data_IF_219614489099
#
_entry.id   IF_219614489099
#
_cell.length_a   1.000
_cell.length_b   1.000
_cell.length_c   1.000
_cell.angle_alpha   90.00
_cell.angle_beta   90.00
_cell.angle_gamma   90.00
#
_symmetry.space_group_name_H-M   'P 1'
#
loop_
_entity.id
_entity.type
_entity.pdbx_description
1 polymer ?
#
# COMPACT_ATOMS: atom_id res chain seq x y z
N UNK A 1 -7.23 -8.79 -18.10
CA UNK A 1 -6.42 -8.56 -17.41
C UNK A 1 -7.62 -7.44 -16.58
N UNK A 2 -6.98 -7.47 -15.28
CA UNK A 2 -7.61 -7.15 -14.44
C UNK A 2 -7.12 -5.40 -14.59
N UNK A 3 -8.45 -4.28 -14.73
CA UNK A 3 -7.85 -2.52 -14.96
C UNK A 3 -7.59 -2.16 -13.22
N UNK A 4 -7.56 -1.55 -13.52
CA UNK A 4 -6.34 -0.67 -12.06
C UNK A 4 -7.41 0.70 -11.70
N UNK A 5 -8.14 0.74 -10.46
CA UNK A 5 -8.85 1.71 -10.53
C UNK A 5 -8.20 3.13 -10.09
N UNK A 6 -7.27 3.06 -9.67
CA UNK A 6 -6.44 3.99 -9.59
C UNK A 6 -5.50 4.68 -11.28
N UNK A 7 -6.17 4.10 -12.30
CA UNK A 7 -5.30 4.88 -13.70
C UNK A 7 -5.73 5.53 -14.27
N UNK A 8 -7.42 5.96 -14.23
CA UNK A 8 -8.01 7.22 -14.65
C UNK A 8 -7.21 8.27 -13.71
N UNK A 9 -6.91 8.17 -12.64
CA UNK A 9 -6.94 9.10 -11.50
C UNK A 9 -5.67 9.79 -12.06
N UNK A 10 -4.25 8.87 -12.75
CA UNK A 10 -2.99 8.90 -12.64
C UNK A 10 -2.67 9.62 -13.91
N UNK A 11 -4.12 9.06 -14.96
CA UNK A 11 -3.64 9.78 -16.54
C UNK A 11 -4.84 11.28 -15.73
N UNK A 12 -5.40 11.30 -15.79
CA UNK A 12 -6.25 12.89 -15.39
C UNK A 12 -5.37 13.71 -14.75
N UNK A 13 -4.37 13.47 -13.74
CA UNK A 13 -3.67 14.18 -13.08
C UNK A 13 -2.43 14.35 -13.95
N UNK A 14 -1.96 13.76 -14.44
CA UNK A 14 -0.94 13.43 -15.62
C UNK A 14 -1.10 14.70 -17.10
N UNK A 15 -2.57 14.63 -16.95
CA UNK A 15 -2.68 15.71 -18.25
C UNK A 15 -3.06 16.88 -17.42
N UNK A 16 -3.56 17.18 -16.44
CA UNK A 16 -3.94 18.47 -16.00
C UNK A 16 -2.71 18.80 -15.41
N UNK A 17 -1.89 18.24 -14.45
CA UNK A 17 -1.62 18.71 -13.36
C UNK A 17 -0.19 19.79 -13.43
N UNK A 18 0.27 19.40 -14.56
CA UNK A 18 2.28 19.80 -14.94
C UNK A 18 2.71 19.45 -13.95
N UNK A 19 2.55 18.71 -13.01
CA UNK A 19 3.75 17.67 -12.08
C UNK A 19 4.08 16.49 -12.30
N UNK A 20 5.22 16.16 -12.19
CA UNK A 20 5.86 14.67 -12.24
C UNK A 20 4.79 13.64 -11.30
N UNK A 21 4.26 12.95 -11.93
CA UNK A 21 3.77 11.45 -11.44
C UNK A 21 4.60 10.38 -10.95
N UNK A 22 4.36 10.92 -9.39
CA UNK A 22 5.75 9.21 -8.55
C UNK A 22 4.26 8.38 -8.67
N UNK A 23 4.65 7.18 -9.40
CA UNK A 23 3.93 5.70 -8.79
C UNK A 23 4.61 5.18 -7.86
N UNK A 24 4.46 4.79 -6.85
CA UNK A 24 5.46 4.13 -5.59
C UNK A 24 4.18 2.60 -5.34
N UNK A 25 4.77 2.11 -5.05
CA UNK A 25 4.34 0.71 -4.23
C UNK A 25 5.41 -0.83 -4.09
N UNK A 26 5.29 -1.94 -3.57
CA UNK A 26 5.57 -2.75 -3.93
C UNK A 26 6.00 -3.70 -5.01
N UNK A 27 6.98 -4.66 -5.06
CA UNK A 27 7.43 -5.31 -6.27
C UNK A 27 6.54 -5.86 -6.46
N UNK A 28 5.89 -6.14 -7.77
CA UNK A 28 5.25 -7.39 -8.66
C UNK A 28 3.70 -6.70 -8.45
N UNK A 29 3.11 -5.51 -7.56
CA UNK A 29 2.15 -5.43 -7.89
C UNK A 29 1.29 -4.79 -9.19
N UNK A 30 2.35 -4.80 -10.17
CA UNK A 30 2.15 -4.35 -11.17
C UNK A 30 1.89 -2.72 -12.20
N UNK A 31 3.11 -2.21 -11.31
CA UNK A 31 3.65 -0.67 -11.80
C UNK A 31 4.08 -1.31 -13.33
N UNK A 32 4.55 -1.88 -14.16
CA UNK A 32 5.34 -1.83 -15.13
C UNK A 32 3.97 -1.86 -16.07
N UNK A 33 3.47 -2.83 -15.75
CA UNK A 33 1.72 -2.78 -16.56
C UNK A 33 1.00 -1.61 -16.49
N UNK A 34 0.54 -1.37 -15.37
CA UNK A 34 -0.14 -0.27 -15.28
C UNK A 34 0.69 1.30 -16.29
N UNK A 35 1.97 1.41 -16.15
CA UNK A 35 2.47 2.21 -17.09
C UNK A 35 2.61 2.26 -18.99
N UNK A 36 2.39 0.59 -18.66
CA UNK A 36 2.32 0.09 -20.47
C UNK A 36 1.02 0.21 -20.87
N UNK A 37 -0.07 0.29 -19.60
CA UNK A 37 -1.24 0.80 -20.12
C UNK A 37 -1.68 2.02 -20.19
N UNK A 38 -1.25 2.82 -19.47
CA UNK A 38 -1.34 4.21 -19.89
C UNK A 38 -0.44 4.63 -20.84
N UNK A 39 0.73 4.41 -21.48
CA UNK A 39 1.50 4.19 -22.74
C UNK A 39 0.60 3.80 -23.54
N UNK A 40 0.09 2.83 -23.76
CA UNK A 40 -1.09 2.57 -25.07
C UNK A 40 -2.53 3.68 -25.15
N UNK A 41 -2.89 4.08 -23.70
CA UNK A 41 -4.07 5.18 -23.64
C UNK A 41 -3.60 6.30 -24.59
N UNK A 42 -2.45 6.43 -24.07
CA UNK A 42 -1.99 8.10 -24.83
C UNK A 42 -1.22 7.85 -26.18
N UNK A 43 -1.16 7.34 -26.30
CA UNK A 43 -1.09 6.56 -27.96
C UNK A 43 -1.69 6.61 -28.85
N UNK A 44 -2.90 5.93 -28.56
CA UNK A 44 -4.34 5.68 -29.24
C UNK A 44 -4.62 7.10 -29.49
N UNK A 45 -4.62 8.14 -28.38
CA UNK A 45 -5.10 9.47 -28.29
C UNK A 45 -4.07 10.27 -29.14
N UNK A 46 -3.25 9.96 -29.89
CA UNK A 46 -2.03 11.11 -30.68
C UNK A 46 -0.79 11.70 -30.01
N UNK A 47 -0.59 11.05 -28.62
CA UNK A 47 0.58 11.71 -27.63
C UNK A 47 2.00 10.75 -28.29
N UNK A 48 2.53 11.26 -28.70
CA UNK A 48 4.03 11.20 -28.55
C UNK A 48 4.90 10.68 -27.09
N UNK A 49 4.68 9.28 -27.04
CA UNK A 49 5.25 8.62 -25.75
C UNK A 49 6.55 7.93 -25.83
N UNK A 50 7.41 8.58 -24.96
CA UNK A 50 8.52 8.20 -24.57
C UNK A 50 8.72 6.98 -23.52
N UNK A 51 8.71 5.85 -23.89
CA UNK A 51 8.52 4.58 -22.39
C UNK A 51 10.24 4.32 -22.34
N UNK A 52 10.96 4.48 -21.12
CA UNK A 52 12.16 3.68 -20.59
C UNK A 52 12.12 3.29 -20.07
N UNK A 53 12.37 2.14 -19.93
CA UNK A 53 12.85 0.76 -18.18
C UNK A 53 14.57 1.07 -18.19
N UNK A 54 14.73 1.74 -16.75
CA UNK A 54 15.90 1.89 -16.05
C UNK A 54 16.60 0.22 -15.72
N UNK A 55 15.75 -0.65 -16.00
CA UNK A 55 16.66 -2.04 -15.47
C UNK A 55 17.36 -2.51 -16.83
N UNK A 56 17.10 -1.53 -18.00
CA UNK A 56 17.60 -2.20 -19.01
C UNK A 56 19.01 -0.73 -19.41
N UNK A 57 20.07 -1.47 -19.07
CA UNK A 57 21.08 -0.63 -19.51
C UNK A 57 21.49 0.72 -19.96
N UNK A 58 20.97 0.56 -21.31
CA UNK A 58 20.85 1.11 -22.66
C UNK A 58 20.45 2.67 -22.14
N UNK A 59 18.56 2.11 -22.43
CA UNK A 59 17.66 3.14 -21.39
C UNK A 59 17.72 3.79 -20.17
N UNK A 60 18.11 3.27 -19.53
CA UNK A 60 18.73 3.89 -17.94
C UNK A 60 19.26 4.83 -18.24
N UNK A 61 20.89 4.73 -19.46
CA UNK A 61 22.05 5.48 -19.67
C UNK A 61 21.32 6.51 -20.67
N UNK A 62 20.52 6.78 -21.14
CA UNK A 62 20.02 7.89 -22.06
C UNK A 62 19.40 8.87 -21.29
N UNK A 63 18.82 8.32 -20.20
CA UNK A 63 17.69 9.50 -19.35
C UNK A 63 18.95 9.91 -17.63
N UNK A 64 19.97 8.89 -17.85
CA UNK A 64 20.93 8.79 -16.25
C UNK A 64 21.82 10.15 -16.44
N UNK A 65 21.31 11.37 -16.59
CA UNK A 65 22.37 12.49 -16.67
C UNK A 65 21.85 13.83 -16.25
N UNK A 66 22.70 14.63 -15.91
CA UNK A 66 22.23 15.60 -15.42
C UNK A 66 22.55 17.63 -16.62
N UNK A 67 22.77 16.92 -18.20
CA UNK A 67 22.80 17.57 -19.14
C UNK A 67 22.00 17.69 -19.70
N UNK A 68 21.45 19.24 -19.82
CA UNK A 68 20.07 19.81 -20.57
C UNK A 68 20.36 19.75 -21.76
N UNK A 69 21.40 19.38 -22.40
CA UNK A 69 21.06 19.49 -23.85
C UNK A 69 21.10 17.98 -24.59
N UNK A 70 21.37 17.03 -23.52
CA UNK A 70 21.52 15.75 -23.78
C UNK A 70 19.48 15.52 -23.72
N UNK A 71 19.34 16.23 -22.49
CA UNK A 71 17.84 15.80 -22.50
C UNK A 71 16.90 16.76 -23.55
N UNK A 72 17.39 17.59 -23.97
CA UNK A 72 16.78 18.79 -24.88
C UNK A 72 16.92 17.41 -26.60
N UNK A 73 17.76 17.16 -26.43
CA UNK A 73 17.61 16.18 -27.51
C UNK A 73 16.84 14.71 -27.69
N UNK A 74 17.01 14.06 -26.55
CA UNK A 74 16.57 12.94 -26.16
C UNK A 74 14.41 13.19 -25.90
N UNK A 75 14.01 14.49 -25.62
CA UNK A 75 12.59 14.72 -25.12
C UNK A 75 12.26 15.65 -26.36
N UNK A 76 13.29 16.13 -27.39
CA UNK A 76 12.62 16.57 -29.06
C UNK A 76 11.49 15.96 -29.23
N UNK A 77 10.26 16.58 -29.48
CA UNK A 77 9.35 16.23 -29.67
C UNK A 77 8.64 15.50 -29.24
N UNK A 78 8.96 14.99 -28.34
CA UNK A 78 7.65 14.09 -27.05
C UNK A 78 6.81 15.17 -25.99
N UNK A 79 5.55 14.24 -25.93
CA UNK A 79 4.58 14.85 -25.26
C UNK A 79 4.96 14.11 -23.88
N UNK A 80 5.16 13.18 -23.79
CA UNK A 80 5.02 12.54 -22.56
C UNK A 80 6.43 11.41 -22.28
N UNK A 81 6.91 11.74 -21.61
CA UNK A 81 8.11 10.61 -20.48
C UNK A 81 7.83 10.00 -19.12
N UNK A 82 7.92 8.58 -19.87
CA UNK A 82 7.30 7.17 -18.82
C UNK A 82 8.48 7.21 -18.49
N UNK A 83 9.26 6.74 -17.10
CA UNK A 83 10.51 6.10 -16.40
C UNK A 83 9.99 4.90 -15.71
N UNK A 84 10.31 4.19 -15.97
CA UNK A 84 10.20 2.91 -15.16
C UNK A 84 11.08 2.71 -14.37
N UNK A 85 11.00 1.79 -12.89
CA UNK A 85 12.20 1.76 -11.77
C UNK A 85 13.25 3.24 -11.96
N UNK A 86 12.53 4.06 -12.48
CA UNK A 86 13.51 5.55 -11.59
C UNK A 86 14.72 5.25 -10.86
N UNK A 87 14.27 4.51 -9.38
CA UNK A 87 15.13 4.41 -8.40
C UNK A 87 16.87 4.13 -8.74
N UNK A 88 16.57 2.92 -10.24
CA UNK A 88 17.70 2.46 -10.77
C UNK A 88 18.51 3.80 -11.17
N UNK A 89 18.18 5.49 -11.57
CA UNK A 89 19.15 6.53 -11.27
C UNK A 89 20.09 6.65 -10.55
N UNK A 90 21.32 7.26 -11.28
CA UNK A 90 22.36 7.69 -9.61
C UNK A 90 21.74 8.81 -8.93
N UNK A 91 21.12 9.97 -9.99
CA UNK A 91 20.73 11.15 -9.17
C UNK A 91 18.96 11.19 -10.01
N UNK A 92 18.14 10.40 -9.43
CA UNK A 92 16.63 10.57 -9.92
C UNK A 92 15.95 11.88 -9.63
N UNK A 93 16.34 12.67 -8.48
CA UNK A 93 15.73 14.01 -8.35
C UNK A 93 16.19 14.99 -8.70
N UNK A 94 17.82 14.98 -9.24
CA UNK A 94 18.05 16.06 -9.79
C UNK A 94 18.10 15.71 -11.46
N UNK A 95 18.09 14.77 -11.82
CA UNK A 95 17.13 14.38 -13.40
C UNK A 95 15.89 15.19 -13.88
N UNK A 96 15.13 14.24 -12.83
CA UNK A 96 13.59 15.09 -12.87
C UNK A 96 13.25 16.51 -12.31
N UNK A 97 14.08 16.67 -11.57
CA UNK A 97 14.08 18.35 -11.38
C UNK A 97 14.77 19.23 -12.98
N UNK A 98 15.67 18.92 -13.40
CA UNK A 98 15.96 19.18 -14.62
C UNK A 98 14.78 19.26 -15.39
N UNK A 99 14.33 17.85 -15.98
CA UNK A 99 13.63 17.67 -16.82
C UNK A 99 12.34 18.85 -16.43
N UNK A 100 11.88 18.80 -15.16
CA UNK A 100 10.19 19.80 -14.83
C UNK A 100 10.99 21.47 -15.02
N UNK A 101 11.57 21.35 -14.40
CA UNK A 101 12.01 23.13 -14.86
C UNK A 101 12.49 23.74 -16.10
N UNK A 102 12.90 23.03 -16.89
CA UNK A 102 13.52 23.33 -18.53
C UNK A 102 12.07 22.91 -19.66
N UNK A 103 11.48 21.73 -19.50
CA UNK A 103 10.84 21.03 -20.67
C UNK A 103 9.54 20.82 -20.39
N UNK A 104 8.60 22.23 -19.47
CA UNK A 104 7.16 22.36 -19.28
C UNK A 104 6.19 21.55 -19.75
N UNK A 105 6.46 21.45 -21.14
CA UNK A 105 5.38 20.80 -22.21
C UNK A 105 5.34 19.35 -21.86
N UNK A 106 6.61 18.94 -21.52
CA UNK A 106 6.54 17.63 -21.37
C UNK A 106 6.03 16.69 -20.21
N UNK A 107 5.29 15.74 -20.09
CA UNK A 107 4.61 15.60 -19.04
C UNK A 107 5.49 14.11 -18.38
N UNK A 108 5.48 13.90 -17.35
CA UNK A 108 6.63 13.21 -16.54
C UNK A 108 5.81 12.11 -15.79
N UNK A 109 5.80 10.72 -15.89
CA UNK A 109 5.43 9.81 -14.95
C UNK A 109 6.70 8.68 -14.59
N UNK A 110 7.18 8.83 -13.28
CA UNK A 110 8.01 7.76 -13.03
C UNK A 110 7.45 6.87 -12.02
N UNK A 111 8.06 5.66 -12.14
CA UNK A 111 7.70 4.58 -11.03
C UNK A 111 9.11 4.39 -10.37
N UNK A 112 8.75 3.77 -9.05
CA UNK A 112 9.48 2.97 -8.22
C UNK A 112 9.30 1.87 -7.04
N UNK A 113 10.00 1.13 -6.49
CA UNK A 113 9.54 -0.74 -6.08
C UNK A 113 9.51 0.05 -4.43
N UNK A 114 10.67 0.99 -4.11
CA UNK A 114 10.16 1.57 -2.25
C UNK A 114 9.87 3.36 -2.35
N UNK A 115 9.14 3.62 -1.53
CA UNK A 115 9.16 4.89 -1.30
C UNK A 115 10.50 5.24 -0.30
N UNK A 116 11.12 4.04 0.27
CA UNK A 116 11.98 4.69 0.77
C UNK A 116 13.70 5.39 0.27
N UNK A 117 13.93 4.53 -1.13
CA UNK A 117 14.71 4.95 -2.34
C UNK A 117 14.49 6.33 -2.52
N UNK A 118 13.73 6.29 -3.21
CA UNK A 118 13.10 7.21 -4.11
C UNK A 118 12.66 8.41 -3.54
N UNK A 119 11.76 8.53 -2.12
CA UNK A 119 11.13 9.52 -1.64
C UNK A 119 12.52 10.31 -1.30
N UNK A 120 13.62 9.58 -0.45
CA UNK A 120 14.54 10.30 0.30
C UNK A 120 15.58 10.77 -1.22
N UNK A 121 15.68 10.08 -2.30
CA UNK A 121 16.53 11.24 -2.86
C UNK A 121 15.79 11.94 -4.22
N UNK A 122 13.96 11.63 -3.81
CA UNK A 122 13.46 13.26 -4.38
C UNK A 122 13.30 13.98 -3.56
N UNK A 123 13.37 14.25 -2.09
CA UNK A 123 12.50 14.76 -1.45
C UNK A 123 13.16 16.50 -1.22
N UNK A 124 14.90 16.79 -1.29
CA UNK A 124 14.61 18.17 -1.56
C UNK A 124 14.90 18.74 -2.62
N UNK A 125 15.37 18.22 -3.98
CA UNK A 125 15.16 18.78 -5.33
C UNK A 125 13.41 18.44 -6.14
N UNK A 126 12.60 17.55 -5.58
CA UNK A 126 10.97 17.80 -5.79
C UNK A 126 10.42 18.38 -5.06
N UNK A 127 10.80 18.87 -4.18
CA UNK A 127 9.69 19.46 -3.65
C UNK A 127 8.08 21.02 -4.07
N UNK A 128 7.55 20.33 -4.18
CA UNK A 128 6.26 21.14 -4.48
C UNK A 128 6.10 20.55 -6.26
N UNK A 129 6.90 19.57 -6.64
CA UNK A 129 6.94 19.63 -8.04
C UNK A 129 6.24 18.04 -8.51
N UNK A 130 6.44 17.54 -7.68
CA UNK A 130 5.41 16.00 -8.20
C UNK A 130 3.94 15.63 -7.05
N UNK A 131 3.36 14.61 -7.70
CA UNK A 131 2.05 14.00 -7.04
C UNK A 131 2.76 13.04 -7.14
N UNK A 132 2.59 12.14 -5.64
CA UNK A 132 2.43 10.38 -5.47
C UNK A 132 1.49 10.08 -5.55
N UNK A 133 1.67 8.71 -6.18
CA UNK A 133 0.33 7.53 -5.97
C UNK A 133 0.92 6.18 -5.62
N UNK A 134 0.11 5.91 -4.52
CA UNK A 134 0.78 4.31 -3.86
C UNK A 134 -0.14 3.63 -4.69
N UNK A 135 0.28 2.62 -5.61
CA UNK A 135 -0.11 1.30 -6.17
C UNK A 135 0.25 0.10 -5.08
N UNK A 136 -0.79 -0.58 -4.71
CA UNK A 136 -1.14 -1.74 -3.85
C UNK A 136 -1.07 -2.63 -4.80
N UNK A 137 -1.23 -3.82 -3.94
CA UNK A 137 -1.53 -5.57 -4.81
C UNK A 137 -3.19 -4.79 -5.45
N UNK A 138 -3.77 -6.03 -5.99
CA UNK A 138 -5.24 -5.58 -5.99
C UNK A 138 -5.75 -5.12 -4.89
N UNK A 139 -7.12 -4.08 -5.32
CA UNK A 139 -8.14 -4.08 -4.64
C UNK A 139 -9.31 -5.48 -4.37
N UNK A 140 -10.04 -5.98 -3.83
CA UNK A 140 -10.77 -6.74 -3.61
C UNK A 140 -12.01 -6.30 -4.58
N UNK A 141 -12.59 -4.88 -4.73
CA UNK A 141 -13.07 -4.30 -5.43
C UNK A 141 -12.60 -4.29 -7.22
N UNK A 142 -11.51 -4.26 -7.23
CA UNK A 142 -10.63 -4.48 -8.53
C UNK A 142 -11.10 -5.70 -9.25
N UNK A 143 -10.87 -6.64 -8.28
CA UNK A 143 -11.17 -8.03 -8.82
C UNK A 143 -12.38 -8.43 -8.81
N UNK A 144 -13.65 -7.58 -8.27
CA UNK A 144 -15.11 -8.38 -8.31
C UNK A 144 -15.43 -7.80 -9.25
N UNK A 145 -14.86 -6.42 -9.80
CA UNK A 145 -15.49 -5.41 -11.08
C UNK A 145 -14.86 -6.09 -12.30
N UNK A 146 -13.59 -7.03 -12.12
CA UNK A 146 -12.86 -7.76 -13.17
C UNK A 146 -14.01 -8.61 -13.66
N UNK A 147 -14.60 -9.68 -12.56
CA UNK A 147 -15.29 -10.73 -12.91
C UNK A 147 -16.60 -10.17 -13.84
N UNK A 148 -17.53 -11.36 -14.09
CA UNK A 148 -18.90 -10.88 -14.84
C UNK A 148 -19.52 -9.69 -14.77
N UNK A 149 -19.65 -8.71 -14.86
CA UNK A 149 -20.39 -7.55 -14.68
C UNK A 149 -22.55 -8.00 -14.30
N UNK A 150 -22.62 -8.99 -14.82
CA UNK A 150 -24.17 -9.66 -15.01
C UNK A 150 -24.70 -9.88 -13.55
N UNK A 151 -25.66 -9.28 -12.99
CA UNK A 151 -26.34 -9.18 -11.68
C UNK A 151 -26.57 -8.14 -10.47
N UNK A 152 -27.77 -8.37 -9.62
CA UNK A 152 -28.38 -8.15 -9.14
C UNK A 152 -26.99 -7.82 -7.88
N UNK A 153 -27.40 -6.66 -7.00
CA UNK A 153 -26.77 -6.67 -5.96
C UNK A 153 -26.37 -7.60 -5.07
N UNK A 154 -27.21 -8.64 -4.70
CA UNK A 154 -27.44 -10.10 -3.83
C UNK A 154 -26.48 -10.90 -4.78
N UNK A 155 -26.43 -11.01 -5.89
CA UNK A 155 -25.43 -11.50 -6.55
C UNK A 155 -23.86 -11.02 -6.09
N UNK A 156 -23.70 -9.72 -6.54
CA UNK A 156 -21.83 -9.67 -6.30
C UNK A 156 -22.26 -9.48 -4.89
N UNK A 157 -22.87 -9.59 -3.90
CA UNK A 157 -22.65 -9.96 -2.29
C UNK A 157 -22.22 -11.39 -2.46
N UNK A 158 -23.31 -12.35 -3.20
CA UNK A 158 -22.72 -13.52 -3.09
C UNK A 158 -21.27 -14.06 -3.62
N UNK A 159 -20.85 -13.55 -4.80
CA UNK A 159 -19.85 -13.51 -5.19
C UNK A 159 -18.20 -13.33 -4.23
N UNK A 160 -18.46 -11.91 -3.77
CA UNK A 160 -17.45 -11.40 -3.00
C UNK A 160 -17.85 -12.43 -1.56
N UNK A 161 -18.97 -13.09 -1.01
CA UNK A 161 -18.44 -13.50 -0.08
C UNK A 161 -17.95 -15.07 -0.56
N UNK A 162 -18.07 -15.81 -1.35
CA UNK A 162 -17.28 -17.14 -2.34
C UNK A 162 -15.91 -16.77 -2.18
N UNK A 163 -15.62 -15.41 -2.70
CA UNK A 163 -13.79 -15.38 -2.62
C UNK A 163 -13.17 -14.83 -1.35
N UNK A 164 -13.72 -14.26 -0.72
CA UNK A 164 -13.89 -13.54 0.54
C UNK A 164 -12.33 -14.41 0.79
N UNK A 165 -12.53 -16.16 1.73
CA UNK A 165 -12.06 -16.74 2.20
C UNK A 165 -10.75 -17.08 1.94
N UNK A 166 -10.68 -17.03 0.18
CA UNK A 166 -9.54 -17.12 -0.82
C UNK A 166 -7.84 -15.73 -0.49
N UNK A 167 -9.25 -14.83 -0.82
CA UNK A 167 -8.22 -13.56 -0.49
C UNK A 167 -7.85 -13.23 0.60
N UNK A 168 -8.38 -13.82 2.26
CA UNK A 168 -8.18 -14.10 3.56
C UNK A 168 -6.89 -15.11 3.79
N UNK A 169 -6.31 -15.69 2.70
CA UNK A 169 -5.92 -16.81 2.88
C UNK A 169 -4.34 -16.36 1.79
N UNK A 170 -4.90 -15.84 0.66
CA UNK A 170 -3.53 -15.76 -0.61
C UNK A 170 -3.56 -14.50 -0.76
N UNK A 171 -4.22 -13.62 -0.28
CA UNK A 171 -3.93 -12.21 -0.47
C UNK A 171 -4.49 -11.56 -2.29
N UNK A 172 -3.43 -10.55 -2.64
CA UNK A 172 -3.90 -10.05 -3.59
C UNK A 172 -2.88 -9.62 -4.57
N UNK A 173 -1.63 -10.41 -4.76
CA UNK A 173 -0.41 -9.69 -5.45
C UNK A 173 -1.41 -10.48 -6.72
N UNK A 174 -0.80 -9.24 -7.98
CA UNK A 174 -1.49 -10.03 -8.80
C UNK A 174 -1.03 -11.25 -9.93
N UNK A 175 0.36 -11.85 -9.68
CA UNK A 175 0.56 -13.12 -10.15
C UNK A 175 0.18 -14.08 -9.24
N UNK A 176 0.16 -13.93 -7.85
CA UNK A 176 -0.67 -15.07 -7.12
C UNK A 176 -2.39 -15.15 -7.02
N UNK A 177 -2.83 -13.92 -6.88
CA UNK A 177 -4.31 -14.12 -7.09
C UNK A 177 -4.64 -14.79 -8.76
N UNK A 178 -4.02 -14.22 -9.98
CA UNK A 178 -3.79 -14.79 -11.34
C UNK A 178 -4.19 -16.39 -11.71
N UNK A 179 -3.18 -16.73 -10.45
CA UNK A 179 -2.88 -18.34 -10.01
C UNK A 179 -3.95 -19.69 -10.01
N UNK A 180 -4.24 -20.76 -10.53
CA UNK A 180 -5.04 -21.51 -10.78
C UNK A 180 -5.38 -22.16 -9.31
N UNK A 181 -4.28 -22.83 -8.71
CA UNK A 181 -4.20 -23.30 -8.03
C UNK A 181 -3.55 -23.25 -6.27
N UNK A 182 -4.03 -24.03 -5.47
CA UNK A 182 -3.23 -23.72 -4.10
C UNK A 182 -2.17 -23.80 -4.14
N UNK A 183 -1.71 -24.76 -4.41
CA UNK A 183 0.21 -24.86 -4.22
C UNK A 183 0.94 -24.11 -4.87
N UNK A 184 0.49 -23.67 -6.27
CA UNK A 184 1.16 -22.70 -7.06
C UNK A 184 0.94 -21.24 -6.17
N UNK A 185 0.28 -20.52 -5.71
CA UNK A 185 -0.17 -19.55 -4.91
C UNK A 185 0.36 -19.76 -3.60
N UNK A 186 0.48 -21.09 -2.87
CA UNK A 186 1.76 -20.52 -1.58
C UNK A 186 3.40 -20.55 -2.63
N UNK A 187 3.80 -21.04 -3.26
CA UNK A 187 4.92 -21.60 -3.94
C UNK A 187 5.49 -20.01 -4.44
N UNK A 188 4.24 -19.13 -4.73
CA UNK A 188 4.57 -17.58 -5.30
C UNK A 188 5.13 -17.14 -4.08
N UNK A 189 3.85 -16.74 -3.03
CA UNK A 189 4.14 -16.37 -2.19
C UNK A 189 5.29 -16.47 -0.72
N UNK A 190 5.87 -17.64 -0.76
CA UNK A 190 6.95 -18.14 -0.69
C UNK A 190 8.28 -17.45 -0.98
N UNK A 191 8.10 -17.21 -2.76
CA UNK A 191 8.89 -16.67 -3.50
C UNK A 191 9.19 -15.17 -3.07
N UNK A 192 7.50 -14.21 -2.96
CA UNK A 192 7.64 -13.12 -2.43
C UNK A 192 8.27 -12.78 -1.86
N UNK A 193 8.05 -13.63 -0.12
CA UNK A 193 8.91 -13.57 0.82
C UNK A 193 9.94 -13.96 0.92
N UNK A 194 10.44 -14.81 0.50
CA UNK A 194 12.43 -14.85 0.07
C UNK A 194 13.11 -13.81 -0.28
N UNK A 195 12.54 -13.99 -2.12
CA UNK A 195 13.47 -13.43 -2.44
C UNK A 195 13.21 -11.35 -2.94
N UNK A 196 12.18 -11.29 -2.79
CA UNK A 196 11.64 -9.69 -3.05
C UNK A 196 11.48 -9.21 -1.61
N UNK A 197 10.58 -9.65 -0.52
CA UNK A 197 10.67 -8.70 0.69
C UNK A 197 12.13 -8.46 1.13
N UNK A 198 12.43 -9.86 1.45
CA UNK A 198 13.96 -9.67 2.52
C UNK A 198 14.79 -9.13 1.21
N UNK A 199 15.25 -9.55 0.23
CA UNK A 199 16.50 -8.93 -1.17
C UNK A 199 15.92 -7.49 -0.71
N UNK A 200 14.94 -6.63 -1.23
CA UNK A 200 15.01 -5.30 -1.16
C UNK A 200 15.23 -4.38 -0.11
N UNK A 201 14.41 -5.22 1.11
CA UNK A 201 14.94 -4.82 2.17
C UNK A 201 16.32 -4.42 2.89
N UNK A 202 16.79 -5.65 2.63
CA UNK A 202 18.55 -6.39 2.89
C UNK A 202 19.85 -5.12 1.75
N UNK A 203 18.81 -4.69 0.81
CA UNK A 203 19.63 -3.55 0.00
C UNK A 203 19.94 -2.43 0.46
N UNK A 204 18.99 -1.82 1.76
CA UNK A 204 19.07 -0.88 2.29
C UNK A 204 20.68 -0.54 3.45
N UNK A 205 21.23 0.29 3.34
CA UNK A 205 22.53 0.19 4.17
C UNK A 205 22.20 0.49 5.63
N UNK A 206 20.80 0.53 6.06
CA UNK A 206 21.12 0.32 7.62
C UNK A 206 21.03 -0.52 8.30
N UNK A 207 20.00 -1.88 7.31
CA UNK A 207 20.10 -2.94 8.01
C UNK A 207 21.71 -4.00 8.28
N UNK A 208 21.66 -3.56 9.49
CA UNK A 208 23.16 -4.64 10.19
C UNK A 208 23.14 -5.87 10.30
N UNK A 209 21.60 -6.26 10.49
CA UNK A 209 21.67 -7.70 10.92
C UNK A 209 20.21 -7.91 10.41
N UNK A 210 20.34 -8.66 8.99
CA UNK A 210 19.29 -9.47 8.38
C UNK A 210 18.93 -10.52 8.97
N UNK A 211 18.65 -11.00 9.76
CA UNK A 211 18.41 -12.07 10.73
C UNK A 211 16.94 -11.77 11.49
N UNK A 212 17.72 -10.44 12.36
CA UNK A 212 16.62 -9.93 13.40
C UNK A 212 15.58 -9.07 12.52
N UNK A 213 15.88 -8.42 11.22
CA UNK A 213 14.71 -8.02 10.47
C UNK A 213 13.22 -9.53 10.14
N UNK A 214 14.49 -10.28 9.55
CA UNK A 214 13.38 -11.39 9.08
C UNK A 214 12.24 -12.00 10.24
N UNK A 215 13.04 -11.96 11.96
CA UNK A 215 12.57 -12.18 13.16
C UNK A 215 11.50 -11.44 13.35
N UNK A 216 11.38 -10.24 13.42
CA UNK A 216 10.67 -8.97 13.57
C UNK A 216 9.54 -9.13 12.53
N UNK A 217 9.61 -9.57 11.23
CA UNK A 217 8.68 -9.64 10.50
C UNK A 217 7.73 -10.93 10.78
N UNK A 218 8.59 -11.90 10.83
CA UNK A 218 7.85 -12.94 11.93
C UNK A 218 6.76 -12.49 13.33
N UNK A 219 7.61 -12.03 13.91
CA UNK A 219 7.03 -11.95 15.15
C UNK A 219 5.71 -10.93 15.04
N UNK A 220 5.70 -9.81 14.35
CA UNK A 220 4.64 -9.19 13.88
C UNK A 220 3.40 -9.58 12.93
N UNK A 221 3.77 -10.72 12.30
CA UNK A 221 2.78 -11.63 11.45
C UNK A 221 2.10 -12.59 12.58
N UNK A 222 2.42 -13.02 13.26
CA UNK A 222 1.58 -13.55 15.03
C UNK A 222 1.16 -12.33 15.80
N UNK A 223 1.30 -11.06 15.39
CA UNK A 223 0.58 -9.67 16.27
C UNK A 223 -0.17 -8.89 15.69
N UNK A 224 -0.86 -9.78 14.47
CA UNK A 224 -1.28 -8.42 13.92
C UNK A 224 -2.84 -8.04 14.28
N UNK A 225 -2.73 -6.78 13.90
CA UNK A 225 -4.17 -6.08 14.85
C UNK A 225 -4.09 -5.70 16.07
N UNK A 226 -2.95 -6.11 16.92
CA UNK A 226 -2.72 -5.31 17.88
C UNK A 226 -1.87 -4.54 17.99
N UNK A 227 -1.56 -3.99 19.23
CA UNK A 227 -0.12 -2.88 19.79
C UNK A 227 0.70 -3.71 19.37
N UNK A 228 1.68 -2.91 19.01
CA UNK A 228 3.00 -3.46 19.12
C UNK A 228 4.05 -2.74 20.07
N UNK A 229 4.19 -3.61 21.21
CA UNK A 229 5.16 -3.15 22.25
C UNK A 229 6.85 -3.45 21.47
N UNK A 230 7.58 -1.92 21.07
CA UNK A 230 8.62 -1.57 20.27
C UNK A 230 10.06 -2.73 21.62
N UNK A 231 9.70 -2.32 23.20
CA UNK A 231 10.54 -2.74 24.48
C UNK A 231 10.43 -4.15 24.37
N UNK A 232 9.42 -4.85 24.07
CA UNK A 232 9.10 -6.14 24.11
C UNK A 232 9.93 -7.11 22.63
N UNK A 233 9.75 -6.39 21.75
CA UNK A 233 10.08 -6.83 20.39
C UNK A 233 11.67 -6.86 20.42
N UNK A 234 12.27 -5.54 21.36
CA UNK A 234 13.71 -5.55 21.21
C UNK A 234 14.58 -6.59 22.73
N UNK A 235 13.80 -6.54 23.32
CA UNK A 235 14.33 -7.85 24.33
C UNK A 235 14.15 -8.90 23.68
N UNK A 236 13.33 -9.51 23.11
CA UNK A 236 13.16 -11.10 22.69
C UNK A 236 13.83 -11.32 21.29
N UNK A 237 14.13 -10.14 20.60
CA UNK A 237 15.33 -10.19 19.10
C UNK A 237 16.58 -9.91 20.07
N UNK A 238 16.52 -9.56 20.72
CA UNK A 238 17.89 -9.10 21.32
C UNK A 238 19.16 -8.20 20.50
N UNK A 239 18.03 -6.86 20.63
CA UNK A 239 18.64 -5.82 19.67
C UNK A 239 17.76 -4.72 20.08
N UNK A 240 18.68 -3.34 19.96
CA UNK A 240 17.96 -2.18 21.00
C UNK A 240 17.27 -1.74 20.13
N UNK A 241 15.90 -0.76 21.41
CA UNK A 241 15.12 -0.38 20.89
C UNK A 241 14.84 0.75 19.31
N UNK A 242 15.94 1.04 19.39
CA UNK A 242 16.38 2.12 18.27
C UNK A 242 16.03 0.96 16.56
N UNK A 243 16.88 0.48 16.80
CA UNK A 243 16.74 -0.63 15.70
C UNK A 243 15.52 -1.36 15.46
N UNK A 244 14.60 -1.55 16.45
CA UNK A 244 13.05 -2.11 16.17
C UNK A 244 12.50 -0.69 15.94
N UNK A 245 12.65 0.38 15.91
CA UNK A 245 11.45 1.31 15.10
C UNK A 245 12.12 1.49 13.87
N UNK A 246 13.71 1.70 13.73
CA UNK A 246 14.35 1.45 12.26
C UNK A 246 13.43 0.46 11.53
N UNK A 247 13.34 -0.64 12.08
CA UNK A 247 13.25 -1.52 10.62
C UNK A 247 12.15 -1.70 10.57
N UNK A 248 10.97 -1.22 12.11
CA UNK A 248 9.50 -0.89 11.41
C UNK A 248 9.03 0.24 10.15
N UNK A 249 9.80 1.35 10.41
CA UNK A 249 10.30 2.30 9.35
C UNK A 249 10.52 1.98 8.16
N UNK A 250 11.53 0.95 7.99
CA UNK A 250 12.08 0.53 6.94
C UNK A 250 10.70 -0.34 6.64
N UNK A 251 10.24 -1.69 7.27
CA UNK A 251 9.06 -2.14 6.30
C UNK A 251 7.90 -1.55 6.25
N UNK A 252 7.31 -0.79 6.87
CA UNK A 252 6.60 0.43 6.45
C UNK A 252 6.84 1.06 4.82
N UNK A 253 8.04 1.87 4.88
CA UNK A 253 8.27 1.77 3.32
C UNK A 253 8.79 1.37 2.53
N UNK A 254 8.80 -0.27 2.68
CA UNK A 254 8.91 -1.29 1.91
C UNK A 254 7.61 -1.79 1.47
N UNK A 255 6.38 -0.91 2.05
CA UNK A 255 4.95 -1.58 1.82
C UNK A 255 4.75 -3.33 2.43
N UNK A 256 5.30 -3.74 3.13
CA UNK A 256 5.23 -4.79 4.11
C UNK A 256 4.67 -4.75 4.91
N UNK A 257 4.33 -3.68 5.68
CA UNK A 257 3.15 -3.20 6.67
C UNK A 257 2.93 -2.12 6.84
N UNK A 258 1.67 -1.49 7.62
CA UNK A 258 1.43 -0.43 7.86
C UNK A 258 0.51 -0.13 8.84
N UNK A 259 1.20 0.79 9.78
CA UNK A 259 0.90 1.56 10.93
C UNK A 259 -0.58 2.20 11.20
N UNK A 260 -1.09 1.38 12.39
CA UNK A 260 -2.42 2.17 12.41
C UNK A 260 -2.09 3.24 13.58
N UNK A 261 -2.53 4.20 14.57
CA UNK A 261 -1.84 5.09 15.33
C UNK A 261 -3.35 5.30 16.24
N UNK A 262 -2.67 5.27 17.40
CA UNK A 262 -3.83 5.63 18.60
C UNK A 262 -4.41 7.05 18.59
N UNK A 263 -6.16 7.03 18.46
CA UNK A 263 -6.74 7.87 18.60
C UNK A 263 -6.53 9.30 19.79
N UNK A 264 -6.61 10.46 20.17
CA UNK A 264 -6.70 11.25 20.85
C UNK A 264 -7.21 12.13 20.06
N UNK A 265 -8.02 13.02 21.74
CA UNK A 265 -8.24 14.75 21.08
C UNK A 265 -7.46 15.36 21.86
N UNK A 266 -6.49 15.15 22.18
CA UNK A 266 -5.82 15.60 22.23
C UNK A 266 -4.11 15.26 21.47
N UNK A 267 -4.05 15.83 20.95
CA UNK A 267 -2.57 14.61 19.96
C UNK A 267 -1.09 14.61 20.20
N UNK A 268 -1.28 15.40 21.78
CA UNK A 268 -0.04 15.10 22.41
C UNK A 268 0.44 13.92 23.29
N UNK A 269 -1.09 13.20 23.55
CA UNK A 269 -1.65 12.19 24.01
C UNK A 269 -1.52 10.73 22.95
N UNK A 270 -1.51 11.36 21.98
CA UNK A 270 -0.78 10.27 21.34
C UNK A 270 0.45 9.99 20.81
N UNK A 271 1.27 10.96 21.01
CA UNK A 271 3.02 10.31 20.86
C UNK A 271 3.22 9.85 21.97
N UNK A 272 4.49 8.67 21.14
CA UNK A 272 4.34 7.75 22.50
C UNK A 272 3.58 6.21 22.76
N UNK A 273 2.44 6.06 22.12
CA UNK A 273 1.79 5.05 22.28
C UNK A 273 2.10 4.01 21.45
N UNK A 274 1.63 3.14 21.44
CA UNK A 274 1.81 1.78 20.87
C UNK A 274 0.55 1.55 19.64
N UNK A 275 1.53 1.53 18.23
CA UNK A 275 0.78 1.71 16.91
C UNK A 275 0.17 -0.11 17.16
N UNK A 276 -0.84 -0.50 16.03
CA UNK A 276 -1.40 -1.55 15.52
C UNK A 276 -0.75 -1.83 14.33
N UNK A 277 -0.29 -2.61 14.02
CA UNK A 277 0.24 -3.38 12.71
C UNK A 277 -0.37 -4.20 11.77
N UNK A 278 -0.47 -4.15 11.04
CA UNK A 278 -0.92 -4.76 9.72
C UNK A 278 -0.27 -4.79 8.55
N UNK A 279 -0.59 -5.93 7.95
CA UNK A 279 0.01 -6.56 6.88
C UNK A 279 -0.66 -5.71 5.57
N UNK A 280 0.33 -5.36 4.43
CA UNK A 280 -0.32 -4.92 3.20
C UNK A 280 -1.14 -5.96 2.00
N UNK A 281 -0.29 -7.34 2.80
CA UNK A 281 -0.94 -8.29 1.89
C UNK A 281 -1.01 -9.57 2.84
N UNK A 282 -2.51 -10.04 3.03
CA UNK A 282 -2.54 -11.44 3.92
C UNK A 282 -1.99 -12.58 3.75
N UNK A 283 -1.81 -12.49 2.10
CA UNK A 283 -0.90 -13.82 1.42
C UNK A 283 0.27 -13.98 2.12
N UNK A 284 0.94 -12.52 1.65
CA UNK A 284 2.28 -12.38 2.31
C UNK A 284 2.72 -12.50 3.71
N UNK A 285 1.15 -12.11 4.72
CA UNK A 285 1.78 -12.71 6.16
C UNK A 285 1.28 -13.88 6.96
N UNK A 286 0.23 -14.63 5.91
CA UNK A 286 0.18 -16.26 6.02
C UNK A 286 1.78 -17.10 5.51
N UNK A 287 2.23 -16.51 4.29
CA UNK A 287 3.27 -17.04 3.98
C UNK A 287 5.00 -17.05 4.90
N UNK A 288 4.57 -15.62 5.58
CA UNK A 288 5.61 -15.88 6.56
C UNK A 288 5.53 -16.49 8.02
N UNK A 289 4.53 -17.13 8.61
CA UNK A 289 4.22 -18.00 9.12
C UNK A 289 3.97 -19.19 8.59
N UNK A 290 3.76 -19.83 7.09
CA UNK A 290 3.51 -20.59 6.72
C UNK A 290 1.88 -21.77 7.22
N UNK A 291 1.06 -20.79 7.65
CA UNK A 291 -0.37 -20.79 7.80
C UNK A 291 -1.56 -20.70 6.89
N UNK A 292 -1.50 -21.93 5.90
CA UNK A 292 -2.76 -21.40 5.00
C UNK A 292 -3.82 -22.53 5.49
N UNK A 293 -4.15 -22.73 6.35
CA UNK A 293 -5.28 -23.53 6.99
C UNK A 293 -6.50 -22.82 6.38
N UNK A 294 -7.66 -23.31 6.28
CA UNK A 294 -9.15 -22.82 6.06
C UNK A 294 -9.34 -21.36 7.13
N UNK A 295 -10.02 -20.67 6.65
CA UNK A 295 -10.38 -19.60 7.87
C UNK A 295 -10.88 -20.16 9.13
N UNK A 296 -11.89 -20.67 8.86
CA UNK A 296 -13.01 -21.34 9.70
C UNK A 296 -12.41 -21.86 10.62
N UNK A 297 -11.24 -22.65 10.81
CA UNK A 297 -10.35 -23.58 11.62
C UNK A 297 -9.08 -22.31 12.10
N UNK A 298 -9.25 -21.28 11.97
CA UNK A 298 -7.89 -20.40 12.30
C UNK A 298 -8.59 -19.64 13.79
N UNK A 299 -7.64 -19.58 14.67
CA UNK A 299 -8.22 -18.92 16.09
C UNK A 299 -7.68 -17.55 15.74
N UNK A 300 -6.90 -16.49 14.49
CA UNK A 300 -6.57 -15.46 14.34
C UNK A 300 -7.94 -15.20 12.84
N UNK A 301 -8.44 -15.61 12.90
CA UNK A 301 -9.60 -15.39 12.03
C UNK A 301 -10.45 -13.90 12.01
N UNK A 302 -10.62 -13.69 13.12
CA UNK A 302 -10.91 -12.20 13.91
C UNK A 302 -9.61 -11.42 12.96
N UNK A 303 -8.80 -11.45 13.84
CA UNK A 303 -6.91 -10.32 13.38
C UNK A 303 -7.69 -10.26 11.58
N UNK A 304 -7.42 -11.33 11.30
CA UNK A 304 -6.96 -11.57 9.37
C UNK A 304 -8.57 -10.72 8.87
N UNK A 305 -9.43 -10.62 9.35
CA UNK A 305 -10.78 -10.11 8.93
C UNK A 305 -10.44 -8.06 9.41
N UNK A 306 -10.03 -8.07 10.39
CA UNK A 306 -9.86 -6.57 10.78
C UNK A 306 -8.31 -5.90 9.85
N UNK A 307 -7.43 -6.96 9.96
CA UNK A 307 -6.58 -6.94 8.54
C UNK A 307 -6.87 -6.47 7.55
N UNK A 308 -7.47 -7.05 6.67
CA UNK A 308 -8.70 -6.99 5.44
C UNK A 308 -9.02 -5.73 5.26
N UNK A 309 -10.23 -5.14 6.32
CA UNK A 309 -11.03 -4.55 6.17
C UNK A 309 -10.14 -2.97 6.15
N UNK A 310 -9.03 -3.16 6.92
CA UNK A 310 -7.86 -2.00 7.03
C UNK A 310 -7.46 -1.65 5.69
N UNK A 311 -6.76 -2.77 5.08
CA UNK A 311 -6.19 -2.68 4.02
C UNK A 311 -6.74 -2.06 2.54
N UNK A 312 -8.17 -3.17 3.04
CA UNK A 312 -9.29 -2.63 1.83
C UNK A 312 -9.16 -0.94 1.54
N UNK A 313 -10.22 -0.19 2.82
CA UNK A 313 -10.45 0.87 3.23
C UNK A 313 -9.10 1.82 2.55
N UNK A 314 -7.61 1.38 2.75
CA UNK A 314 -6.62 2.15 2.66
C UNK A 314 -6.51 2.15 1.16
N UNK A 315 -6.61 0.97 0.48
CA UNK A 315 -6.51 0.75 -0.75
C UNK A 315 -7.93 1.72 -1.77
N UNK A 316 -8.90 1.60 -0.97
CA UNK A 316 -10.66 2.90 -1.43
C UNK A 316 -9.73 3.66 -1.75
N UNK A 317 -9.12 4.41 -0.31
CA UNK A 317 -8.95 5.59 -0.95
C UNK A 317 -7.78 6.62 -1.90
N UNK A 318 -6.94 5.52 -1.70
CA UNK A 318 -5.34 5.78 -2.85
C UNK A 318 -6.23 5.37 -4.01
N UNK A 319 -7.26 4.90 -4.46
CA UNK A 319 -7.55 4.91 -6.09
C UNK A 319 -8.42 6.04 -6.15
N UNK A 320 -9.11 6.47 -5.01
CA UNK A 320 -10.11 7.59 -5.26
C UNK A 320 -8.83 9.03 -4.99
N UNK A 321 -7.60 9.20 -4.81
CA UNK A 321 -6.97 10.23 -4.54
C UNK A 321 -6.89 10.66 -2.88
N UNK A 322 -7.95 10.29 -2.44
CA UNK A 322 -8.04 10.61 -0.95
C UNK A 322 -7.15 10.60 0.24
N UNK A 323 -6.62 11.37 1.27
CA UNK A 323 -5.99 11.14 2.32
C UNK A 323 -6.98 11.31 3.37
N UNK A 324 -6.99 10.08 4.12
CA UNK A 324 -7.64 10.50 5.30
C UNK A 324 -7.17 10.00 6.45
N UNK A 325 -7.09 10.68 7.63
CA UNK A 325 -6.28 10.18 8.69
C UNK A 325 -7.09 9.43 9.08
N UNK A 326 -6.23 7.80 9.61
CA UNK A 326 -7.14 6.79 10.05
C UNK A 326 -6.30 6.46 11.45
N UNK A 327 -7.29 5.85 12.63
CA UNK A 327 -6.75 5.87 13.70
C UNK A 327 -7.45 4.58 14.13
N UNK A 328 -7.16 3.75 15.59
CA UNK A 328 -7.53 3.37 16.61
C UNK A 328 -8.03 4.10 17.72
N UNK A 329 -9.22 3.56 18.30
CA UNK A 329 -9.26 4.01 19.29
C UNK A 329 -9.48 3.48 20.96
N UNK A 330 -8.08 3.37 21.97
CA UNK A 330 -8.54 2.52 23.08
C UNK A 330 -8.48 2.89 24.30
N UNK A 331 -9.44 2.55 25.47
CA UNK A 331 -9.12 3.44 26.68
C UNK A 331 -8.24 2.96 27.35
N UNK A 332 -8.38 3.28 28.66
CA UNK A 332 -7.42 2.89 30.00
C UNK A 332 -8.12 1.86 30.38
N UNK A 333 -9.33 1.54 30.38
CA UNK A 333 -9.56 0.30 30.89
C UNK A 333 -9.91 -1.18 29.88
N UNK A 334 -8.86 -0.72 28.46
CA UNK A 334 -9.61 -1.59 28.07
C UNK A 334 -10.33 -0.93 26.71
N UNK A 335 -11.40 -0.74 26.71
CA UNK A 335 -12.36 -0.71 25.89
C UNK A 335 -11.66 0.02 24.42
N UNK A 336 -12.44 -0.48 23.35
CA UNK A 336 -11.70 -0.30 21.73
C UNK A 336 -12.92 -0.17 20.89
N UNK A 337 -12.33 0.44 19.85
CA UNK A 337 -12.94 1.17 18.69
C UNK A 337 -11.75 0.98 17.07
N UNK A 338 -12.02 -0.22 16.45
CA UNK A 338 -10.91 -0.96 15.80
C UNK A 338 -10.81 -0.04 14.75
N UNK A 339 -11.30 1.03 14.21
CA UNK A 339 -10.71 1.67 12.71
C UNK A 339 -12.00 3.08 13.45
N UNK A 340 -11.13 4.20 13.03
CA UNK A 340 -11.22 5.71 12.90
C UNK A 340 -11.12 6.59 11.99
N UNK A 341 -11.84 7.43 11.13
CA UNK A 341 -11.66 7.84 9.89
C UNK A 341 -12.19 9.57 10.75
N UNK A 342 -10.47 10.24 10.36
CA UNK A 342 -10.92 11.66 10.63
C UNK A 342 -11.38 12.62 9.19
N UNK A 343 -12.18 13.22 8.75
CA UNK A 343 -12.63 13.65 7.93
C UNK A 343 -11.60 15.40 8.36
N UNK A 344 -12.15 16.20 6.91
CA UNK A 344 -11.21 17.80 7.00
C UNK A 344 -11.93 18.66 7.61
N UNK A 345 -13.21 18.34 7.64
CA UNK A 345 -13.80 19.31 8.76
C UNK A 345 -13.89 19.18 10.05
N UNK A 346 -12.70 17.87 10.94
CA UNK A 346 -12.99 17.38 11.97
C UNK A 346 -14.45 16.10 12.45
N UNK A 347 -14.81 15.95 11.74
CA UNK A 347 -15.63 14.90 11.73
C UNK A 347 -15.14 13.25 11.75
N UNK A 348 -15.74 12.99 13.09
CA UNK A 348 -15.03 11.73 12.89
C UNK A 348 -16.03 10.38 12.48
N UNK A 349 -15.90 9.73 11.98
CA UNK A 349 -16.13 8.48 11.56
C UNK A 349 -15.84 7.02 12.45
N UNK A 350 -16.38 6.21 12.71
CA UNK A 350 -16.33 5.25 13.77
C UNK A 350 -16.52 3.60 13.64
N UNK A 351 -15.81 2.75 13.51
CA UNK A 351 -16.02 1.87 12.99
C UNK A 351 -15.21 0.31 13.91
N UNK A 352 -16.51 -0.43 13.70
CA UNK A 352 -15.73 -1.74 14.85
C UNK A 352 -16.37 -3.05 14.11
N UNK A 353 -15.06 -3.84 13.68
CA UNK A 353 -15.31 -4.51 12.82
C UNK A 353 -15.29 -6.73 13.71
N UNK A 354 -16.50 -7.08 12.67
CA UNK A 354 -16.76 -8.42 13.23
C UNK A 354 -16.77 -9.62 12.66
N UNK A 355 -15.94 -10.22 12.40
CA UNK A 355 -16.19 -11.13 11.39
C UNK A 355 -17.59 -12.09 11.51
N UNK A 356 -18.32 -12.20 12.36
CA UNK A 356 -19.65 -12.66 12.61
C UNK A 356 -20.37 -13.29 13.10
N UNK A 357 -20.01 -11.64 14.42
CA UNK A 357 -20.86 -10.95 15.36
C UNK A 357 -21.98 -10.00 14.87
N UNK A 358 -23.37 -9.70 15.58
CA UNK A 358 -24.40 -8.67 14.99
C UNK A 358 -24.69 -7.90 16.23
N UNK A 359 -23.56 -7.47 16.98
CA UNK A 359 -23.88 -6.57 18.31
C UNK A 359 -22.26 -5.76 18.49
N UNK A 360 -22.19 -4.78 18.49
CA UNK A 360 -21.31 -3.78 19.06
C UNK A 360 -21.04 -3.95 20.25
N UNK A 361 -19.69 -3.90 20.61
CA UNK A 361 -19.03 -4.02 21.83
C UNK A 361 -19.20 -3.39 22.98
N UNK A 362 -18.93 -2.90 24.28
CA UNK A 362 -18.81 -1.98 25.51
C UNK A 362 -18.03 -0.65 25.04
N UNK A 363 -16.67 -1.12 24.16
CA UNK A 363 -16.13 -0.12 23.83
C UNK A 363 -16.73 1.23 22.79
N UNK A 364 -17.62 0.56 22.11
CA UNK A 364 -18.25 1.52 20.67
C UNK A 364 -19.37 2.25 22.01
N UNK A 365 -19.82 1.70 23.23
CA UNK A 365 -21.24 2.43 24.19
C UNK A 365 -19.49 3.55 24.57
N UNK A 366 -18.68 3.33 25.45
CA UNK A 366 -17.92 4.08 26.15
C UNK A 366 -17.09 5.25 24.99
N UNK A 367 -16.76 4.69 23.78
CA UNK A 367 -16.22 5.63 22.80
C UNK A 367 -17.46 6.92 22.45
N UNK A 368 -18.70 6.80 22.16
CA UNK A 368 -19.92 7.27 21.65
C UNK A 368 -20.10 8.26 22.70
N UNK A 369 -20.37 7.58 24.34
CA UNK A 369 -20.24 8.98 25.19
C UNK A 369 -19.12 9.81 25.61
N UNK A 370 -17.86 9.64 25.29
CA UNK A 370 -16.55 10.13 25.28
C UNK A 370 -16.53 11.20 24.09
N UNK A 371 -16.83 10.53 22.95
CA UNK A 371 -16.78 11.92 21.30
C UNK A 371 -18.09 12.43 20.87
N UNK A 372 -19.05 11.88 21.21
CA UNK A 372 -20.82 11.91 20.51
C UNK A 372 -20.56 11.38 19.33
N UNK A 373 -19.51 10.45 18.80
CA UNK A 373 -19.94 9.87 17.33
C UNK A 373 -20.44 8.50 17.51
N UNK A 374 -21.02 8.12 17.10
CA UNK A 374 -21.86 6.50 16.99
C UNK A 374 -20.86 6.01 15.87
N UNK A 375 -20.08 4.50 16.65
CA UNK A 375 -19.88 4.03 16.17
C UNK A 375 -20.99 2.68 14.77
N UNK A 376 -19.92 2.43 13.88
CA UNK A 376 -21.01 1.38 13.15
C UNK A 376 -20.21 0.03 12.93
N UNK A 377 -20.60 -0.99 13.27
CA UNK A 377 -21.05 -1.84 12.82
C UNK A 377 -20.31 -2.55 11.43
N UNK A 378 -19.20 -3.45 11.33
CA UNK A 378 -18.56 -3.77 9.74
C UNK A 378 -18.53 -5.01 9.86
N UNK A 379 -19.20 -5.78 9.00
CA UNK A 379 -19.60 -7.72 8.94
C UNK A 379 -19.58 -7.84 7.95
N UNK A 380 -19.56 -9.28 7.35
CA UNK A 380 -19.67 -10.01 6.55
C UNK A 380 -20.88 -9.60 5.43
N UNK A 381 -22.30 -8.78 6.20
CA UNK A 381 -23.11 -8.54 5.38
C UNK A 381 -23.50 -7.23 5.06
N UNK A 382 -22.17 -6.18 4.91
CA UNK A 382 -22.58 -4.83 4.80
C UNK A 382 -20.97 -4.42 4.76
N UNK A 383 -19.74 -4.91 4.50
CA UNK A 383 -18.41 -4.60 4.33
C UNK A 383 -18.25 -4.42 3.19
N UNK A 384 -18.64 -4.32 2.14
CA UNK A 384 -18.71 -4.20 0.92
C UNK A 384 -19.21 -2.59 0.65
N UNK A 385 -19.74 -2.37 1.64
CA UNK A 385 -20.22 -0.32 1.73
C UNK A 385 -18.90 0.22 2.00
N UNK A 386 -17.87 -0.65 3.08
CA UNK A 386 -17.12 -0.06 3.75
C UNK A 386 -15.63 0.34 2.75
N UNK A 387 -15.44 -0.86 2.49
CA UNK A 387 -14.39 -1.00 1.13
C UNK A 387 -14.00 -0.39 -0.20
N UNK A 388 -15.86 -0.04 -0.29
CA UNK A 388 -16.11 0.74 -1.36
C UNK A 388 -16.71 0.15 -2.94
#
# INVERSE_FOLDING_TARGET
>A
MIPRLIEDLILSNLKSSGKIILVLGARQVGKTTLVKDISRKLEKEGRKVLYLNCDLAEEMAAVNTNSKAVLERLLSGIDVLLIDEAQRLDNPGLTLKIIYDNFSKVRVLATGSSSFDLKNKLSDPLTGRYLDFTLYPFSFTEVLQAGEKTGSEGLLRNQANALLPQIMLYGLYPEVYLSNTSEQKQALLQRIVESYLFKDILTFQRIKNSQAIKDLTKALSYQIGSEVNENELSSRLKIDRKTVVSYLDILEKSYVIESLHPFSKNPRREIGRQNKIYFVDLGVRNALIGDFNPIDLRADAGSLWENFLFIERKKYFANIGQRVQSNFWRSYSGAEVDYIEKATNDKLKAFEFKLGSRSLSKGASSFTNQYGTKVSLVNQNNYLDFIG
#
